data_IF_822805340675
#
_entry.id   IF_822805340675
#
_cell.length_a   1.000
_cell.length_b   1.000
_cell.length_c   1.000
_cell.angle_alpha   90.00
_cell.angle_beta   90.00
_cell.angle_gamma   90.00
#
_symmetry.space_group_name_H-M   'P 1'
#
loop_
_entity.id
_entity.type
_entity.pdbx_description
1 polymer ?
#
# COMPACT_ATOMS: atom_id res chain seq x y z
N UNK A 1 16.03 8.34 -13.72
CA UNK A 1 15.90 9.17 -14.56
C UNK A 1 15.34 9.49 -15.67
N UNK A 2 14.59 8.61 -16.61
CA UNK A 2 14.25 8.53 -17.97
C UNK A 2 12.32 8.23 -17.57
N UNK A 3 11.95 8.04 -16.38
CA UNK A 3 10.51 8.64 -15.82
C UNK A 3 10.16 9.95 -15.60
N UNK A 4 11.40 10.60 -14.86
CA UNK A 4 11.08 12.08 -14.57
C UNK A 4 10.96 12.89 -15.96
N UNK A 5 11.46 12.73 -16.71
CA UNK A 5 12.16 13.36 -17.87
C UNK A 5 10.82 13.25 -18.91
N UNK A 6 9.85 12.86 -18.60
CA UNK A 6 8.46 12.12 -19.48
C UNK A 6 7.63 12.92 -18.59
N UNK A 7 7.58 13.23 -17.53
CA UNK A 7 6.53 13.98 -17.03
C UNK A 7 6.71 15.59 -16.90
N UNK A 8 7.69 16.02 -16.66
CA UNK A 8 8.33 17.36 -17.26
C UNK A 8 7.78 17.97 -17.97
N UNK A 9 7.45 17.01 -19.45
CA UNK A 9 6.51 17.73 -20.71
C UNK A 9 5.05 18.33 -20.64
N UNK A 10 4.63 18.37 -19.19
CA UNK A 10 3.03 18.83 -18.80
C UNK A 10 3.74 20.07 -17.51
N UNK A 11 3.47 20.82 -18.61
CA UNK A 11 3.41 22.46 -17.72
C UNK A 11 3.27 22.90 -16.00
N UNK A 12 1.87 21.43 -16.09
CA UNK A 12 1.17 22.04 -14.43
C UNK A 12 2.06 20.39 -13.92
N UNK A 13 3.12 19.93 -14.03
CA UNK A 13 3.83 18.76 -13.10
C UNK A 13 5.41 19.30 -12.91
N UNK A 14 5.49 19.50 -12.01
CA UNK A 14 7.15 19.00 -11.32
C UNK A 14 7.63 17.96 -11.13
N UNK A 15 8.24 17.03 -11.53
CA UNK A 15 9.23 15.77 -11.03
C UNK A 15 9.66 16.29 -10.16
N UNK A 16 9.97 15.73 -9.01
CA UNK A 16 10.79 15.69 -8.19
C UNK A 16 10.95 14.37 -7.71
N UNK A 17 12.74 13.76 -7.88
CA UNK A 17 12.91 12.83 -6.96
C UNK A 17 13.11 12.88 -5.80
N UNK A 18 12.27 11.53 -4.74
CA UNK A 18 12.17 11.38 -3.39
C UNK A 18 12.10 10.28 -3.09
N UNK A 19 13.11 9.90 -2.20
CA UNK A 19 12.93 8.70 -1.42
C UNK A 19 12.60 9.40 0.58
N UNK A 20 11.39 8.59 0.44
CA UNK A 20 10.68 8.99 1.80
C UNK A 20 11.37 8.37 3.16
N UNK A 21 12.52 7.63 2.66
CA UNK A 21 13.45 7.61 3.89
C UNK A 21 14.97 8.37 3.88
N UNK A 22 14.78 9.17 2.96
CA UNK A 22 15.90 10.16 2.68
C UNK A 22 15.58 11.53 3.63
N UNK A 23 16.39 12.00 4.77
CA UNK A 23 16.02 13.66 5.03
C UNK A 23 16.74 14.49 4.00
N UNK A 24 17.29 14.57 3.16
CA UNK A 24 17.54 15.38 2.48
C UNK A 24 17.13 15.27 1.18
N UNK A 25 16.02 14.29 0.60
CA UNK A 25 15.23 14.44 -0.68
C UNK A 25 14.25 15.11 -0.06
N UNK A 26 13.88 14.86 1.19
CA UNK A 26 12.45 15.73 2.20
C UNK A 26 12.67 16.97 2.08
N UNK A 27 13.94 17.14 2.55
CA UNK A 27 14.33 18.57 2.64
C UNK A 27 14.22 19.28 0.85
N UNK A 28 15.26 18.97 0.24
CA UNK A 28 14.39 19.57 -1.18
C UNK A 28 13.17 19.48 -1.30
N UNK A 29 12.27 18.50 -1.11
CA UNK A 29 11.39 18.91 -1.77
C UNK A 29 10.51 19.96 -0.63
N UNK A 30 10.74 20.26 0.90
CA UNK A 30 10.43 21.31 1.72
C UNK A 30 10.78 22.64 0.46
N UNK A 31 12.19 22.90 0.08
CA UNK A 31 12.50 23.94 -0.36
C UNK A 31 11.86 24.27 -1.23
N UNK A 32 11.13 23.35 -2.42
CA UNK A 32 10.78 23.63 -3.61
C UNK A 32 9.39 23.81 -3.77
N UNK A 33 8.75 23.24 -3.02
CA UNK A 33 7.19 23.69 -1.75
C UNK A 33 7.48 25.59 -1.19
N UNK A 34 8.48 25.67 -0.40
CA UNK A 34 8.42 27.10 -0.01
C UNK A 34 8.86 27.85 -0.57
N UNK A 35 9.63 27.90 -1.99
CA UNK A 35 10.56 28.47 -2.90
C UNK A 35 8.91 29.04 -3.79
N UNK A 36 7.89 28.41 -4.08
CA UNK A 36 6.62 28.79 -4.78
C UNK A 36 6.22 29.82 -4.04
N UNK A 37 6.49 29.66 -2.48
CA UNK A 37 5.17 30.43 -1.51
C UNK A 37 3.82 29.78 -1.57
N UNK A 38 3.32 28.83 -2.19
CA UNK A 38 2.40 28.27 -2.09
C UNK A 38 1.87 27.10 -1.36
N UNK A 39 1.12 27.30 -0.46
CA UNK A 39 0.57 26.40 0.51
C UNK A 39 0.79 24.97 -0.24
N UNK A 40 0.33 24.03 0.37
CA UNK A 40 -0.02 22.61 0.12
C UNK A 40 -1.32 21.81 0.03
N UNK A 41 -1.72 21.46 -1.01
CA UNK A 41 -3.46 21.45 -0.69
C UNK A 41 -3.66 20.30 -0.51
N UNK A 42 -2.63 19.47 -1.16
CA UNK A 42 -2.87 18.08 -0.81
C UNK A 42 -1.65 17.02 -0.74
N UNK A 43 -1.34 16.18 0.13
CA UNK A 43 -0.41 15.56 0.05
C UNK A 43 -0.79 13.64 -0.20
N UNK A 44 -0.35 13.38 -1.07
CA UNK A 44 -0.94 11.67 -1.06
C UNK A 44 0.29 10.99 -0.84
N UNK A 45 0.32 10.53 0.31
CA UNK A 45 1.37 9.28 0.53
C UNK A 45 1.07 8.01 -0.39
N UNK A 46 1.76 7.81 -1.10
CA UNK A 46 1.65 6.84 -1.44
C UNK A 46 2.58 5.50 -1.81
N UNK A 47 3.50 6.28 -1.97
CA UNK A 47 5.18 5.32 -1.29
C UNK A 47 4.72 3.95 -0.44
N UNK A 48 5.24 3.13 -1.49
CA UNK A 48 4.96 1.82 -0.84
C UNK A 48 5.83 0.67 -1.15
N UNK A 49 6.51 -0.21 -0.43
CA UNK A 49 7.32 -1.49 -1.09
C UNK A 49 6.16 -2.73 -0.47
N UNK A 50 6.90 -3.75 -0.50
CA UNK A 50 6.04 -5.17 -0.05
C UNK A 50 7.17 -6.07 -0.26
N UNK A 51 7.48 -6.70 1.04
CA UNK A 51 8.73 -7.85 1.59
C UNK A 51 7.58 -9.26 1.83
N UNK A 52 7.60 -9.72 1.11
CA UNK A 52 7.05 -10.98 1.18
C UNK A 52 7.57 -12.22 1.72
N UNK A 53 6.99 -13.64 2.17
CA UNK A 53 7.61 -14.35 3.10
C UNK A 53 7.17 -14.99 4.19
N UNK A 54 7.11 -15.78 4.82
CA UNK A 54 6.70 -16.60 6.45
C UNK A 54 7.14 -16.03 7.13
N UNK A 55 6.51 -15.59 7.98
CA UNK A 55 6.99 -14.33 9.40
C UNK A 55 8.59 -15.56 10.44
N UNK A 56 8.44 -16.43 10.20
CA UNK A 56 9.60 -17.07 10.60
C UNK A 56 10.62 -17.05 9.75
N UNK A 57 10.35 -16.89 8.70
CA UNK A 57 12.00 -17.04 7.88
C UNK A 57 11.87 -15.47 7.35
N UNK A 58 11.45 -14.40 7.70
CA UNK A 58 11.76 -13.21 6.86
C UNK A 58 12.91 -12.77 8.39
N UNK A 59 13.68 -11.91 7.82
CA UNK A 59 14.79 -11.25 8.56
C UNK A 59 14.06 -9.67 9.22
N UNK A 60 14.83 -9.77 10.57
CA UNK A 60 14.77 -8.51 11.37
C UNK A 60 14.88 -7.35 9.98
N UNK A 61 15.59 -7.16 9.51
CA UNK A 61 15.91 -6.30 8.60
C UNK A 61 15.17 -5.91 7.61
N UNK A 62 14.51 -7.18 6.91
CA UNK A 62 12.82 -7.11 5.74
C UNK A 62 12.14 -6.43 6.89
N UNK A 63 12.22 -6.72 7.71
CA UNK A 63 11.24 -6.46 8.71
C UNK A 63 10.85 -4.40 8.84
N UNK A 64 11.86 -4.19 9.20
CA UNK A 64 12.12 -2.48 8.90
C UNK A 64 12.44 -2.13 7.90
N UNK A 65 12.64 -2.68 6.92
CA UNK A 65 12.84 -1.85 5.83
C UNK A 65 11.50 -1.77 5.35
N UNK A 66 10.60 -2.79 5.17
CA UNK A 66 9.04 -2.79 5.02
C UNK A 66 8.61 -1.56 5.69
N UNK A 67 8.55 -1.42 7.19
CA UNK A 67 8.00 -0.12 7.73
C UNK A 67 8.72 1.21 7.95
N UNK A 68 10.10 1.00 7.70
CA UNK A 68 10.77 2.48 7.21
C UNK A 68 10.12 3.04 5.89
N UNK A 69 9.80 2.50 4.71
CA UNK A 69 9.16 3.13 3.68
C UNK A 69 7.72 3.02 3.85
N UNK A 70 6.89 2.21 4.36
CA UNK A 70 5.47 2.56 4.29
C UNK A 70 4.78 3.08 5.58
N UNK A 71 5.69 3.28 6.65
CA UNK A 71 5.08 3.58 7.95
C UNK A 71 6.24 5.08 7.72
N UNK A 72 7.18 5.06 8.51
CA UNK A 72 8.20 6.18 8.87
C UNK A 72 8.41 7.04 7.76
N UNK A 73 8.68 6.64 6.56
CA UNK A 73 8.00 7.37 5.53
C UNK A 73 7.43 8.43 5.33
N UNK A 74 6.21 7.91 5.55
CA UNK A 74 5.35 8.75 5.60
C UNK A 74 5.13 9.49 7.05
N UNK A 75 5.39 9.27 8.28
CA UNK A 75 5.33 10.24 9.18
C UNK A 75 6.68 11.11 8.72
N UNK A 76 7.75 10.66 8.35
CA UNK A 76 8.75 12.39 7.71
C UNK A 76 8.27 12.97 7.05
N UNK A 77 8.06 12.57 5.92
CA UNK A 77 7.58 13.38 4.49
C UNK A 77 6.04 13.91 5.01
N UNK A 78 4.78 13.59 6.05
CA UNK A 78 4.14 14.56 6.32
C UNK A 78 4.62 15.37 7.55
N UNK A 79 5.01 14.91 8.07
CA UNK A 79 5.43 15.96 9.37
C UNK A 79 6.20 17.36 8.87
N UNK A 80 6.91 16.93 7.80
CA UNK A 80 7.96 17.45 7.47
C UNK A 80 7.26 19.11 6.50
N UNK A 81 6.05 18.14 5.54
CA UNK A 81 5.05 19.45 4.96
C UNK A 81 3.91 19.84 5.31
N UNK A 82 3.50 19.21 6.83
CA UNK A 82 2.91 19.52 7.02
C UNK A 82 1.98 21.01 7.45
N UNK A 83 3.48 22.15 7.70
CA UNK A 83 2.89 23.41 7.82
C UNK A 83 1.99 24.04 6.65
N UNK A 84 2.99 23.42 5.20
CA UNK A 84 2.27 23.95 3.95
C UNK A 84 0.90 23.54 3.98
N UNK A 85 0.06 22.02 4.92
CA UNK A 85 -0.78 21.80 4.20
C UNK A 85 -2.02 22.78 5.45
N UNK A 86 -1.05 22.50 6.57
CA UNK A 86 -1.92 23.50 7.82
C UNK A 86 -2.58 25.07 7.25
N UNK A 87 -1.27 25.73 6.43
CA UNK A 87 -1.77 26.85 5.78
C UNK A 87 -2.96 27.41 5.18
N UNK A 88 -2.99 25.87 4.13
CA UNK A 88 -4.25 25.95 2.87
C UNK A 88 -5.23 25.52 3.65
N UNK A 89 -5.28 24.87 4.98
CA UNK A 89 -6.68 23.77 5.49
C UNK A 89 -6.41 22.17 4.43
N UNK A 90 -5.72 22.07 4.19
CA UNK A 90 -5.62 21.22 2.80
C UNK A 90 -5.54 19.47 3.65
N UNK A 91 -5.42 18.54 2.63
CA UNK A 91 -5.87 17.00 3.05
C UNK A 91 -4.43 16.04 2.78
N UNK A 92 -4.80 14.81 2.83
CA UNK A 92 -3.76 14.33 3.53
C UNK A 92 -4.42 12.85 2.94
N UNK A 93 -3.86 11.91 1.70
CA UNK A 93 -4.43 10.92 1.35
C UNK A 93 -3.39 9.41 1.73
N UNK A 94 -3.92 8.88 2.31
CA UNK A 94 -3.01 7.82 2.96
C UNK A 94 -3.45 6.62 1.70
N UNK A 95 -2.47 5.98 1.24
CA UNK A 95 -2.59 4.80 0.09
C UNK A 95 -2.09 3.60 1.35
N UNK A 96 -3.42 3.11 1.60
CA UNK A 96 -3.33 1.73 2.72
C UNK A 96 -3.29 0.99 1.15
N UNK A 97 -4.47 -0.58 1.75
CA UNK A 97 -4.67 -1.65 1.36
C UNK A 97 -5.77 -2.26 1.94
N UNK A 98 -6.40 -3.49 1.08
CA UNK A 98 -7.43 -4.45 1.93
C UNK A 98 -6.72 -5.04 2.90
N UNK A 99 -5.39 -5.46 2.43
CA UNK A 99 -4.21 -5.78 3.82
C UNK A 99 -3.80 -4.84 5.20
N UNK A 100 -4.40 -3.96 4.94
CA UNK A 100 -4.61 -3.00 6.14
C UNK A 100 -5.47 -3.36 7.22
N UNK A 101 -6.59 -4.30 7.25
CA UNK A 101 -7.55 -4.78 7.86
C UNK A 101 -7.54 -6.43 7.92
N UNK A 102 -6.92 -6.98 6.25
CA UNK A 102 -6.92 -8.63 6.24
C UNK A 102 -5.90 -8.77 6.16
N UNK A 103 -5.31 -9.44 7.00
CA UNK A 103 -3.54 -10.07 7.33
C UNK A 103 -3.49 -11.35 6.17
N UNK A 104 -3.06 -11.24 5.11
CA UNK A 104 -2.83 -12.89 4.49
C UNK A 104 -1.59 -13.22 4.34
N UNK A 105 -1.67 -14.50 4.98
CA UNK A 105 -0.22 -15.33 5.15
C UNK A 105 0.81 -15.09 3.98
N UNK A 106 1.83 -15.26 4.28
CA UNK A 106 3.08 -15.10 3.78
C UNK A 106 3.53 -13.61 3.27
N UNK A 107 2.71 -12.63 3.33
CA UNK A 107 2.93 -11.21 3.26
C UNK A 107 3.01 -10.37 4.12
N UNK A 108 2.90 -11.03 5.56
CA UNK A 108 2.99 -10.55 7.51
C UNK A 108 4.02 -9.16 7.45
N UNK A 109 5.01 -8.84 6.82
CA UNK A 109 5.56 -7.62 6.25
C UNK A 109 4.90 -6.50 6.37
N UNK A 110 4.13 -6.82 5.38
CA UNK A 110 3.43 -6.34 4.37
C UNK A 110 1.66 -5.33 5.02
N UNK A 111 1.32 -6.62 5.21
CA UNK A 111 -0.32 -6.36 6.65
C UNK A 111 0.50 -5.66 7.61
N UNK A 112 1.33 -5.78 8.28
CA UNK A 112 1.63 -5.42 9.35
C UNK A 112 1.99 -4.00 9.26
N UNK A 113 2.30 -3.78 8.35
CA UNK A 113 3.24 -1.91 7.95
C UNK A 113 1.85 -1.39 7.71
N UNK A 114 0.97 -1.98 7.04
CA UNK A 114 -0.54 -1.25 6.51
C UNK A 114 -1.85 -1.68 7.48
N UNK A 115 -1.67 -1.96 8.20
CA UNK A 115 -2.33 -2.06 9.71
C UNK A 115 -1.66 -0.87 10.77
N UNK A 116 -0.56 -0.80 10.81
CA UNK A 116 -0.43 0.54 11.38
C UNK A 116 -0.13 1.78 10.45
N UNK A 117 -0.23 1.31 9.56
CA UNK A 117 -0.94 2.95 8.45
C UNK A 117 -2.26 3.22 9.12
N UNK A 118 -3.24 2.27 9.26
CA UNK A 118 -4.43 2.58 9.61
C UNK A 118 -4.40 3.21 10.45
N UNK A 119 -3.70 3.12 11.63
CA UNK A 119 -3.85 3.60 13.32
C UNK A 119 -2.86 5.16 12.74
N UNK A 120 -1.87 4.75 12.55
CA UNK A 120 -1.56 5.93 12.58
C UNK A 120 -2.29 7.52 11.46
N UNK A 121 -3.32 7.07 10.36
CA UNK A 121 -3.87 7.94 10.11
C UNK A 121 -5.04 8.34 10.73
N UNK A 122 -5.91 6.96 11.66
CA UNK A 122 -7.37 7.65 12.69
C UNK A 122 -6.61 8.53 13.70
N UNK A 123 -5.49 8.55 14.30
CA UNK A 123 -5.01 8.85 14.49
C UNK A 123 -4.39 10.32 14.64
N UNK A 124 -3.83 10.46 13.69
CA UNK A 124 -3.96 11.96 12.87
C UNK A 124 -4.73 12.64 12.71
N UNK A 125 -5.79 11.77 12.00
CA UNK A 125 -7.19 12.52 11.56
C UNK A 125 -7.73 13.43 12.98
N UNK A 126 -7.96 12.21 13.83
CA UNK A 126 -8.61 12.77 15.41
C UNK A 126 -8.11 14.11 15.87
N UNK A 127 -6.28 14.28 15.22
CA UNK A 127 -5.76 15.27 16.73
C UNK A 127 -5.69 16.55 15.22
N UNK A 128 -5.90 16.40 13.69
CA UNK A 128 -5.64 17.22 12.74
C UNK A 128 -6.84 18.12 12.58
N UNK A 129 -7.95 17.39 12.65
CA UNK A 129 -9.61 17.61 12.19
C UNK A 129 -10.03 18.91 12.68
N UNK A 130 -9.57 18.94 13.97
CA UNK A 130 -10.02 20.46 14.53
C UNK A 130 -9.26 21.97 14.13
N UNK A 131 -8.56 21.55 13.19
CA UNK A 131 -7.88 22.51 12.86
C UNK A 131 -7.80 22.81 11.07
N UNK A 132 -9.11 22.15 10.25
CA UNK A 132 -9.91 22.15 9.32
C UNK A 132 -9.34 21.14 7.63
N UNK A 133 -7.67 20.06 8.49
CA UNK A 133 -7.26 19.32 7.63
C UNK A 133 -7.60 17.96 7.74
N UNK A 134 -7.81 18.04 6.46
CA UNK A 134 -8.50 16.38 6.30
C UNK A 134 -7.88 15.22 6.31
N UNK A 135 -7.95 13.87 6.48
CA UNK A 135 -7.25 12.84 6.39
C UNK A 135 -8.03 11.94 5.63
N UNK A 136 -7.36 11.00 4.62
CA UNK A 136 -8.40 9.95 4.22
C UNK A 136 -7.87 9.13 3.70
N UNK A 137 -8.06 7.93 3.96
CA UNK A 137 -7.25 6.29 3.60
C UNK A 137 -8.23 5.98 1.95
N UNK A 138 -7.29 5.24 1.79
CA UNK A 138 -7.69 4.62 0.02
C UNK A 138 -6.87 2.79 0.86
N UNK A 139 -8.12 1.91 0.54
CA UNK A 139 -7.70 0.70 0.18
C UNK A 139 -8.21 0.18 -0.75
N UNK A 140 -7.25 0.13 -1.91
CA UNK A 140 -7.20 -0.89 -2.69
C UNK A 140 -7.00 -2.42 -2.45
N UNK A 141 -7.82 -2.75 -3.25
CA UNK A 141 -7.63 -4.17 -3.76
C UNK A 141 -6.41 -4.53 -4.50
N UNK A 142 -6.83 -5.67 -5.02
CA UNK A 142 -5.82 -5.87 -6.49
C UNK A 142 -5.95 -4.68 -7.13
N UNK A 143 -5.18 -3.90 -7.51
CA UNK A 143 -4.65 -3.47 -8.67
C UNK A 143 -3.84 -3.90 -9.55
N UNK A 144 -4.11 -3.67 -11.11
CA UNK A 144 -2.87 -4.08 -11.87
C UNK A 144 -1.90 -3.28 -11.83
N UNK A 145 -0.64 -3.29 -11.20
CA UNK A 145 0.61 -2.42 -11.03
C UNK A 145 1.84 -3.44 -11.53
N UNK A 146 3.06 -3.06 -11.59
CA UNK A 146 4.17 -3.63 -11.92
C UNK A 146 4.84 -4.05 -10.16
N UNK A 147 3.91 -3.51 -9.46
CA UNK A 147 4.61 -4.60 -8.07
C UNK A 147 3.83 -6.10 -8.46
N UNK A 148 3.53 -6.93 -8.86
CA UNK A 148 3.30 -8.14 -9.29
C UNK A 148 4.80 -8.88 -9.87
N UNK A 149 5.09 -8.01 -10.88
CA UNK A 149 6.42 -8.33 -11.61
C UNK A 149 7.84 -8.47 -10.88
N UNK A 150 7.99 -7.48 -9.43
CA UNK A 150 8.47 -7.49 -8.51
C UNK A 150 8.28 -9.15 -7.50
N UNK A 151 6.84 -9.25 -7.37
CA UNK A 151 6.93 -10.83 -6.71
C UNK A 151 7.02 -11.68 -7.57
N UNK A 152 6.75 -11.92 -9.05
CA UNK A 152 7.36 -13.11 -9.35
C UNK A 152 9.11 -13.23 -9.62
N UNK A 153 9.99 -12.17 -9.52
CA UNK A 153 10.94 -12.25 -9.13
C UNK A 153 11.83 -12.53 -7.58
N UNK A 154 11.05 -12.19 -7.24
CA UNK A 154 11.10 -12.68 -5.56
C UNK A 154 10.72 -13.92 -5.48
N UNK A 155 10.24 -14.70 -6.25
CA UNK A 155 9.62 -15.88 -5.86
C UNK A 155 11.04 -16.99 -6.50
N UNK A 156 11.19 -16.49 -7.74
CA UNK A 156 12.46 -17.04 -8.29
C UNK A 156 13.93 -16.89 -7.76
N UNK A 157 13.72 -15.97 -7.01
CA UNK A 157 15.04 -15.56 -6.29
C UNK A 157 15.30 -15.86 -4.68
N UNK A 158 14.20 -16.77 -4.59
CA UNK A 158 13.94 -17.05 -2.93
C UNK A 158 14.50 -18.78 -2.90
N UNK A 159 15.17 -19.25 -1.61
CA UNK A 159 15.35 -20.13 -1.11
C UNK A 159 14.81 -21.48 -0.58
N UNK A 160 14.39 -22.25 -1.43
CA UNK A 160 13.60 -23.78 -1.06
C UNK A 160 13.64 -23.95 0.25
N UNK A 161 14.72 -23.94 1.38
CA UNK A 161 14.84 -24.45 2.17
C UNK A 161 13.74 -24.57 3.49
N UNK A 162 13.00 -23.29 3.05
CA UNK A 162 11.79 -23.35 4.22
C UNK A 162 10.67 -24.32 4.14
N UNK A 163 10.37 -24.77 5.34
CA UNK A 163 9.27 -25.51 5.58
C UNK A 163 8.02 -25.26 4.92
N UNK A 164 7.67 -23.44 5.04
CA UNK A 164 6.86 -22.66 4.39
C UNK A 164 6.31 -22.45 3.13
N UNK A 165 7.56 -23.00 2.31
CA UNK A 165 8.20 -22.18 1.00
C UNK A 165 7.01 -23.10 0.19
N UNK A 166 6.19 -24.27 0.21
CA UNK A 166 5.57 -24.91 -0.41
C UNK A 166 3.98 -24.22 -0.77
N UNK A 167 3.62 -23.58 0.79
CA UNK A 167 2.40 -22.97 0.61
C UNK A 167 2.34 -21.38 0.10
N UNK A 168 3.72 -20.81 0.38
CA UNK A 168 4.18 -19.75 0.65
C UNK A 168 4.44 -19.42 -1.33
N UNK A 169 4.78 -20.23 -2.05
CA UNK A 169 4.72 -19.89 -3.44
C UNK A 169 3.50 -20.17 -3.99
N UNK A 170 2.64 -21.16 -3.68
CA UNK A 170 1.43 -21.68 -4.38
C UNK A 170 0.53 -20.12 -3.96
N UNK A 171 0.39 -19.22 -2.74
CA UNK A 171 -0.13 -18.30 -2.50
C UNK A 171 0.46 -16.96 -3.12
N UNK A 172 2.08 -16.64 -3.59
CA UNK A 172 2.25 -16.13 -4.16
C UNK A 172 2.10 -15.64 -5.46
N UNK A 173 2.11 -17.30 -5.78
CA UNK A 173 1.84 -17.02 -7.70
C UNK A 173 0.36 -17.15 -7.95
N UNK A 174 -0.58 -17.82 -7.01
CA UNK A 174 -1.84 -17.30 -6.96
C UNK A 174 -2.47 -16.04 -6.83
N UNK A 175 -1.94 -15.18 -6.14
CA UNK A 175 -2.05 -13.77 -5.86
C UNK A 175 -1.87 -13.19 -7.01
N UNK A 176 -0.05 -13.02 -7.50
CA UNK A 176 0.82 -12.70 -9.02
C UNK A 176 -0.72 -12.68 -9.83
N UNK A 177 -1.28 -14.03 -10.31
CA UNK A 177 -2.32 -14.49 -11.36
C UNK A 177 -3.23 -13.90 -11.38
N UNK A 178 -3.96 -13.91 -10.05
CA UNK A 178 -5.21 -13.14 -9.74
C UNK A 178 -5.14 -11.14 -9.97
N UNK A 179 -3.94 -10.72 -9.44
CA UNK A 179 -3.38 -9.68 -9.56
C UNK A 179 -3.40 -8.87 -11.22
N UNK A 180 -3.03 -9.57 -12.08
CA UNK A 180 -2.58 -9.21 -13.43
C UNK A 180 -3.87 -9.73 -14.06
N UNK A 181 -4.46 -10.21 -13.67
CA UNK A 181 -6.31 -11.08 -14.62
C UNK A 181 -7.18 -10.38 -13.98
N UNK A 182 -7.24 -10.27 -12.76
CA UNK A 182 -8.53 -9.65 -12.08
C UNK A 182 -8.31 -8.28 -11.44
N UNK A 183 -7.14 -7.73 -11.42
CA UNK A 183 -7.00 -6.48 -11.02
C UNK A 183 -7.75 -5.34 -11.81
N UNK A 184 -8.04 -4.12 -10.61
CA UNK A 184 -8.77 -3.05 -11.00
C UNK A 184 -7.32 -2.03 -12.00
N UNK A 185 -7.81 -1.39 -12.90
CA UNK A 185 -6.86 -0.74 -13.45
C UNK A 185 -5.99 0.70 -12.32
N UNK A 186 -5.09 1.40 -13.17
CA UNK A 186 -5.04 2.20 -11.71
C UNK A 186 -5.20 3.49 -11.89
N UNK A 187 -6.30 3.49 -12.88
CA UNK A 187 -7.26 4.74 -13.43
C UNK A 187 -8.34 4.66 -12.12
N UNK A 188 -9.09 3.51 -11.29
CA UNK A 188 -9.86 3.32 -11.00
C UNK A 188 -9.74 3.70 -9.53
N UNK A 189 -7.80 3.68 -8.73
CA UNK A 189 -7.76 4.35 -7.89
C UNK A 189 -6.93 6.11 -7.81
N UNK A 190 -6.86 6.34 -8.81
CA UNK A 190 -6.83 7.77 -9.45
C UNK A 190 -7.77 8.81 -9.33
N UNK A 191 -8.91 8.15 -9.82
CA UNK A 191 -9.97 8.89 -10.00
C UNK A 191 -10.60 8.76 -8.19
N UNK A 192 -10.52 7.82 -7.51
CA UNK A 192 -11.20 7.96 -6.02
C UNK A 192 -9.94 9.38 -5.20
N UNK A 193 -8.36 8.89 -5.35
CA UNK A 193 -7.25 9.75 -5.03
C UNK A 193 -8.00 11.25 -5.27
N UNK A 194 -8.84 11.81 -6.41
CA UNK A 194 -8.67 12.39 -6.93
C UNK A 194 -10.45 13.51 -6.14
N UNK A 195 -11.40 12.11 -6.08
CA UNK A 195 -12.24 12.45 -5.33
C UNK A 195 -12.13 12.72 -3.60
N UNK A 196 -11.59 12.15 -3.20
CA UNK A 196 -10.73 12.34 -1.82
C UNK A 196 -10.05 13.64 -1.90
N UNK A 197 -9.81 14.17 -2.71
CA UNK A 197 -8.60 15.38 -2.78
C UNK A 197 -9.79 16.77 -3.58
N UNK A 198 -10.73 16.58 -3.59
CA UNK A 198 -11.51 17.55 -4.63
C UNK A 198 -13.46 17.80 -3.69
N UNK A 199 -13.86 16.67 -3.20
CA UNK A 199 -15.20 16.36 -2.71
C UNK A 199 -15.08 17.39 -1.11
N UNK A 200 -16.19 18.50 -1.02
CA UNK A 200 -15.92 19.13 0.31
C UNK A 200 -16.44 18.09 1.52
N UNK A 201 -16.98 17.02 1.40
CA UNK A 201 -17.12 16.42 2.79
C UNK A 201 -16.77 14.69 1.72
N UNK A 202 -15.25 14.82 1.72
CA UNK A 202 -14.86 13.16 1.79
C UNK A 202 -15.11 12.07 2.49
N UNK A 203 -15.68 11.04 2.02
CA UNK A 203 -15.56 9.74 3.09
C UNK A 203 -13.89 9.37 3.92
N UNK A 204 -14.07 9.28 5.13
CA UNK A 204 -12.49 9.06 6.07
C UNK A 204 -12.08 7.28 5.15
N UNK A 205 -12.63 6.54 4.54
CA UNK A 205 -12.10 5.79 3.88
C UNK A 205 -13.00 5.54 2.88
N UNK A 206 -12.32 4.48 1.73
CA UNK A 206 -12.26 4.21 0.74
C UNK A 206 -11.69 3.01 0.13
N UNK A 207 -12.84 1.38 0.44
CA UNK A 207 -12.45 0.27 -0.20
C UNK A 207 -12.19 0.58 -1.98
N UNK A 208 -11.21 0.64 -2.87
CA UNK A 208 -10.97 -0.23 -4.16
C UNK A 208 -10.92 -1.32 -4.37
N UNK A 209 -12.13 -1.98 -4.65
CA UNK A 209 -11.83 -3.48 -4.65
C UNK A 209 -13.37 -4.44 -5.68
N UNK A 210 -13.18 -4.96 -6.46
CA UNK A 210 -14.40 -5.30 -7.38
C UNK A 210 -15.49 -5.83 -6.46
N UNK A 211 -14.80 -6.42 -5.30
CA UNK A 211 -15.72 -7.05 -4.16
C UNK A 211 -15.74 -6.53 -2.45
N UNK A 212 -16.18 -5.36 -3.01
CA UNK A 212 -16.12 -4.18 -1.71
C UNK A 212 -16.78 -4.83 -0.85
N UNK A 213 -17.74 -5.00 -1.13
CA UNK A 213 -18.63 -5.63 0.11
C UNK A 213 -18.46 -6.97 0.52
N UNK A 214 -17.38 -7.98 0.10
CA UNK A 214 -17.11 -8.89 0.82
C UNK A 214 -15.85 -8.64 1.84
N UNK A 215 -15.43 -7.80 1.50
CA UNK A 215 -13.82 -6.97 1.84
C UNK A 215 -14.85 -6.41 3.45
N UNK A 216 -15.67 -5.50 3.53
CA UNK A 216 -16.85 -4.96 4.62
C UNK A 216 -17.32 -6.47 5.62
N UNK A 217 -17.84 -7.57 5.00
CA UNK A 217 -17.99 -8.78 6.05
C UNK A 217 -16.97 -9.00 6.31
N UNK A 218 -15.64 -9.20 6.05
CA UNK A 218 -14.91 -9.61 6.85
C UNK A 218 -14.39 -9.03 7.81
N UNK A 219 -15.07 -7.50 7.80
CA UNK A 219 -14.28 -6.66 9.34
C UNK A 219 -15.19 -7.17 10.21
N UNK A 220 -16.05 -7.84 9.38
CA UNK A 220 -17.27 -7.84 11.05
C UNK A 220 -17.43 -9.50 11.45
N UNK A 221 -16.87 -10.12 10.59
CA UNK A 221 -16.89 -11.20 11.57
C UNK A 221 -15.63 -12.06 12.39
N UNK A 222 -16.20 -13.06 13.07
CA UNK A 222 -15.32 -13.44 14.34
C UNK A 222 -14.17 -13.87 14.22
N UNK A 223 -12.83 -13.83 14.20
CA UNK A 223 -11.16 -14.00 13.69
C UNK A 223 -11.60 -15.42 13.39
N UNK A 224 -11.67 -16.20 14.86
CA UNK A 224 -11.82 -17.72 14.12
C UNK A 224 -12.45 -18.17 13.11
N UNK A 225 -13.51 -17.48 12.35
CA UNK A 225 -14.55 -17.60 11.63
C UNK A 225 -13.43 -17.32 9.80
N UNK A 226 -12.61 -16.02 9.92
CA UNK A 226 -12.10 -15.36 9.01
C UNK A 226 -10.73 -16.37 9.01
N UNK A 227 -10.11 -17.07 9.96
CA UNK A 227 -9.17 -17.97 9.65
C UNK A 227 -9.54 -19.23 9.14
N UNK A 228 -10.88 -19.91 9.76
CA UNK A 228 -10.94 -20.72 9.15
C UNK A 228 -11.51 -20.96 7.26
N UNK A 229 -11.97 -19.50 7.56
CA UNK A 229 -11.71 -19.49 5.95
C UNK A 229 -10.50 -19.28 5.32
N UNK A 230 -9.83 -18.50 5.87
CA UNK A 230 -8.27 -18.58 5.01
C UNK A 230 -7.82 -19.97 5.09
N UNK A 231 -7.63 -20.18 6.11
CA UNK A 231 -6.92 -21.51 6.07
C UNK A 231 -7.53 -22.84 4.94
N UNK A 232 -8.83 -22.63 4.40
CA UNK A 232 -9.38 -23.57 3.88
C UNK A 232 -8.96 -22.89 2.30
N UNK A 233 -9.01 -22.12 2.20
CA UNK A 233 -7.98 -21.42 0.82
C UNK A 233 -6.50 -21.20 0.59
N UNK A 234 -6.05 -21.42 1.36
CA UNK A 234 -4.46 -22.31 1.90
C UNK A 234 -4.70 -23.49 1.13
N UNK A 235 -5.37 -24.38 1.53
CA UNK A 235 -5.54 -25.57 1.31
C UNK A 235 -5.73 -25.93 -0.25
N UNK A 236 -6.99 -25.23 -0.49
CA UNK A 236 -7.37 -24.89 -1.85
C UNK A 236 -6.62 -24.83 -2.78
N UNK A 237 -5.98 -23.80 -2.56
CA UNK A 237 -4.74 -23.26 -3.32
C UNK A 237 -3.27 -24.17 -3.51
N UNK A 238 -2.74 -24.64 -2.30
CA UNK A 238 -1.47 -25.45 -2.82
C UNK A 238 -2.13 -26.84 -3.09
N UNK A 239 -3.29 -27.48 -2.74
CA UNK A 239 -3.77 -28.57 -3.33
C UNK A 239 -3.52 -28.38 -5.13
N UNK A 240 -4.39 -27.45 -5.30
CA UNK A 240 -3.85 -26.77 -7.11
C UNK A 240 -2.71 -27.10 -7.86
N UNK A 241 -1.76 -25.90 -6.80
CA UNK A 241 -0.65 -26.29 -8.09
C UNK A 241 -0.10 -27.62 -7.60
N UNK A 242 -0.51 -28.33 -6.75
CA UNK A 242 0.65 -29.45 -6.83
C UNK A 242 -0.08 -30.33 -8.02
N UNK A 243 -1.18 -30.34 -8.08
CA UNK A 243 -2.19 -30.90 -9.23
C UNK A 243 -1.27 -30.60 -10.25
N UNK A 244 -1.58 -29.16 -10.94
CA UNK A 244 -0.94 -28.81 -11.88
C UNK A 244 0.73 -29.04 -12.69
N UNK A 245 1.18 -29.33 -11.16
CA UNK A 245 2.80 -29.73 -11.36
C UNK A 245 3.08 -30.96 -11.57
N UNK A 246 1.88 -32.10 -11.28
CA UNK A 246 2.03 -33.52 -11.64
C UNK A 246 1.41 -33.49 -12.75
N UNK A 247 0.83 -32.39 -13.62
CA UNK A 247 0.29 -33.24 -14.84
C UNK A 247 1.07 -32.19 -15.92
N UNK A 248 2.07 -31.75 -15.73
CA UNK A 248 3.24 -30.88 -15.78
C UNK A 248 4.31 -31.88 -16.45
N UNK A 249 4.27 -32.80 -15.69
CA UNK A 249 5.52 -33.47 -16.04
C UNK A 249 4.70 -34.95 -17.06
#
# INVERSE_FOLDING_TARGET
MRALGALSKNSNITPVQLDVTDREDIAEVKRIIEGKGTGLFGLVNNAGITKAGALMDVSVEDMRAQFEVNLFGVHQITRALFPFILQVKGRIVMMSSDSGFFATPFVGPYCSSKFALEGYADSLRREITPYGVKVVLIEPGRIVTAIWDKGEKSIADAQHHSMFWKEAKALGEYSIRKGKTTGLPPIAVAGIVHQALTLEKPKLRYIVAKNSFEYRLMKIFPAWYVDRLVLKKVREVTRLAEKNTQSSK
#
